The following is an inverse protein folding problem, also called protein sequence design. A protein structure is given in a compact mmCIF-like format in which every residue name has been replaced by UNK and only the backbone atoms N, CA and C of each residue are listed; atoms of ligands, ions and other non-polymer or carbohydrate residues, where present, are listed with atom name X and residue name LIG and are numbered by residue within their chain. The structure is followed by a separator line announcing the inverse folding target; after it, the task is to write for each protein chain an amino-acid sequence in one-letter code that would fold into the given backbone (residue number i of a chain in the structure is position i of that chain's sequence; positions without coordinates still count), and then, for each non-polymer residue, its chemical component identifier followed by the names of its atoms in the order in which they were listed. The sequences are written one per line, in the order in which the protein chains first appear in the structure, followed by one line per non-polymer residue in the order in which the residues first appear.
data_IF_697256386759
#
_entry.id   IF_697256386759
#
_cell.length_a   1.000
_cell.length_b   1.000
_cell.length_c   1.000
_cell.angle_alpha   90.00
_cell.angle_beta   90.00
_cell.angle_gamma   90.00
#
_symmetry.space_group_name_H-M   'P 1'
#
loop_
_entity.id
_entity.type
_entity.pdbx_description
1 polymer ?
#
# COMPACT_ATOMS: atom_id res chain seq x y z
N UNK A 1 -9.33 -44.22 13.97
CA UNK A 1 -8.63 -43.38 13.09
C UNK A 1 -9.36 -42.10 12.42
N UNK A 2 -10.82 -42.42 12.25
CA UNK A 2 -11.17 -41.02 11.21
C UNK A 2 -11.57 -40.25 12.26
N UNK A 3 -12.02 -40.60 13.86
CA UNK A 3 -11.83 -38.87 14.63
C UNK A 3 -10.79 -37.99 14.66
N UNK A 4 -9.39 -39.00 14.59
CA UNK A 4 -8.43 -38.28 14.96
C UNK A 4 -7.93 -37.31 13.43
N UNK A 5 -8.11 -38.11 12.64
CA UNK A 5 -8.28 -37.25 10.96
C UNK A 5 -9.05 -35.72 10.87
N UNK A 6 -10.35 -36.18 11.12
CA UNK A 6 -11.62 -35.08 11.36
C UNK A 6 -11.17 -33.71 12.89
N UNK A 7 -10.78 -34.14 13.55
CA UNK A 7 -9.47 -33.22 14.42
C UNK A 7 -8.34 -32.32 13.69
N UNK A 8 -7.33 -33.24 13.02
CA UNK A 8 -6.50 -32.47 12.34
C UNK A 8 -7.41 -31.31 11.76
N UNK A 9 -7.96 -32.14 10.68
CA UNK A 9 -8.65 -31.12 9.68
C UNK A 9 -9.28 -29.55 10.23
N UNK A 10 -10.07 -30.08 11.49
CA UNK A 10 -10.39 -28.78 11.89
C UNK A 10 -9.92 -27.71 12.47
N UNK A 11 -8.78 -28.15 13.31
CA UNK A 11 -7.60 -27.33 13.39
C UNK A 11 -6.79 -26.53 12.59
N UNK A 12 -6.97 -27.45 11.14
CA UNK A 12 -6.39 -26.59 10.38
C UNK A 12 -7.10 -25.26 9.74
N UNK A 13 -8.27 -25.92 9.84
CA UNK A 13 -9.34 -25.07 9.15
C UNK A 13 -9.51 -23.65 9.88
N UNK A 14 -9.66 -24.42 11.39
CA UNK A 14 -9.89 -23.01 12.51
C UNK A 14 -8.68 -21.77 12.27
N UNK A 15 -7.27 -22.23 12.29
CA UNK A 15 -5.97 -21.68 11.63
C UNK A 15 -6.16 -20.95 10.29
N UNK A 16 -6.75 -21.26 9.49
CA UNK A 16 -6.68 -20.60 7.78
C UNK A 16 -7.99 -19.64 8.07
N UNK A 17 -9.33 -19.42 9.27
CA UNK A 17 -9.93 -18.48 9.51
C UNK A 17 -9.25 -17.66 10.19
N UNK A 18 -8.63 -18.08 10.95
CA UNK A 18 -7.33 -17.00 12.33
C UNK A 18 -6.27 -16.33 10.94
N UNK A 19 -5.76 -16.94 10.03
CA UNK A 19 -4.90 -15.80 8.75
C UNK A 19 -5.42 -15.19 7.85
N UNK A 20 -6.97 -15.73 8.06
CA UNK A 20 -7.63 -14.39 6.90
C UNK A 20 -8.56 -13.59 7.98
N UNK A 21 -8.34 -13.43 8.97
CA UNK A 21 -9.24 -12.68 10.17
C UNK A 21 -9.33 -11.16 9.54
N UNK A 22 -9.59 -10.46 9.43
CA UNK A 22 -9.65 -8.92 9.26
C UNK A 22 -9.30 -8.43 10.46
N UNK A 23 -8.45 -7.85 10.56
CA UNK A 23 -7.64 -6.81 12.27
C UNK A 23 -8.89 -5.66 12.28
N UNK A 24 -9.60 -5.13 11.76
CA UNK A 24 -10.81 -4.30 11.44
C UNK A 24 -11.58 -4.32 12.55
N UNK A 25 -11.51 -5.71 12.98
CA UNK A 25 -13.42 -6.64 13.90
C UNK A 25 -12.94 -6.07 15.39
N UNK A 26 -13.39 -5.45 15.82
CA UNK A 26 -13.43 -4.80 17.43
C UNK A 26 -13.62 -6.11 17.88
N UNK A 27 -13.28 -7.10 18.14
CA UNK A 27 -12.82 -8.25 19.05
C UNK A 27 -13.01 -8.39 20.51
N UNK A 28 -13.68 -8.68 21.36
CA UNK A 28 -12.91 -8.71 23.01
C UNK A 28 -11.31 -9.12 22.97
N UNK A 29 -11.22 -9.49 22.27
CA UNK A 29 -9.32 -10.20 22.51
C UNK A 29 -8.88 -9.38 21.52
N UNK A 30 -7.63 -8.75 21.67
CA UNK A 30 -7.02 -7.99 20.68
C UNK A 30 -6.03 -9.60 19.76
N UNK A 31 -6.78 -9.89 18.48
CA UNK A 31 -5.99 -10.96 17.55
C UNK A 31 -4.81 -10.63 17.27
N UNK A 32 -3.56 -11.55 17.29
CA UNK A 32 -2.29 -10.53 16.50
C UNK A 32 -2.62 -11.77 15.16
N UNK A 33 -1.96 -10.59 14.38
CA UNK A 33 -1.64 -11.13 12.75
C UNK A 33 -0.41 -11.19 12.67
N UNK A 34 0.62 -11.87 13.71
CA UNK A 34 1.76 -11.73 13.26
C UNK A 34 1.93 -13.13 13.71
N UNK A 35 2.48 -14.27 12.98
CA UNK A 35 2.98 -15.47 13.18
C UNK A 35 4.66 -15.67 13.72
N UNK A 36 5.20 -15.64 14.81
CA UNK A 36 6.36 -16.34 14.51
C UNK A 36 6.53 -17.51 15.42
N UNK A 37 7.02 -18.38 15.01
CA UNK A 37 7.60 -19.48 15.64
C UNK A 37 8.97 -19.72 14.66
N UNK A 38 9.48 -21.19 16.11
CA UNK A 38 10.77 -21.65 15.51
C UNK A 38 10.74 -22.81 15.17
N UNK A 39 11.05 -23.49 14.12
CA UNK A 39 11.30 -24.90 13.82
C UNK A 39 12.44 -25.34 13.42
N UNK A 40 13.17 -26.39 14.06
CA UNK A 40 14.74 -26.58 13.80
C UNK A 40 15.57 -25.60 13.80
N UNK A 41 15.52 -24.63 14.87
CA UNK A 41 16.35 -23.66 14.12
C UNK A 41 16.13 -22.15 13.53
N UNK A 42 15.27 -21.88 13.16
CA UNK A 42 14.92 -21.08 11.76
C UNK A 42 13.85 -20.87 12.19
N UNK A 43 13.94 -19.42 12.59
CA UNK A 43 12.97 -17.94 13.08
C UNK A 43 12.01 -17.97 11.33
N UNK A 44 10.98 -18.67 11.70
CA UNK A 44 9.86 -18.29 10.51
C UNK A 44 9.21 -16.87 11.48
N UNK A 45 8.86 -15.57 10.74
CA UNK A 45 8.43 -14.19 11.14
C UNK A 45 7.57 -13.94 9.76
N UNK A 46 6.10 -14.03 10.14
CA UNK A 46 5.46 -13.60 8.99
C UNK A 46 4.05 -12.58 9.22
N UNK A 47 3.86 -11.58 9.25
CA UNK A 47 3.22 -10.52 9.17
C UNK A 47 2.17 -10.65 8.05
N UNK A 48 0.81 -11.12 8.51
CA UNK A 48 -0.73 -10.88 7.80
C UNK A 48 -1.39 -9.60 7.82
N UNK A 49 -0.53 -8.96 8.45
CA UNK A 49 -1.59 -7.04 8.66
C UNK A 49 -2.01 -6.46 7.30
N UNK A 50 -3.07 -6.39 6.90
CA UNK A 50 -3.66 -6.06 5.73
C UNK A 50 -3.03 -4.61 5.19
N UNK A 51 -2.68 -4.66 4.15
CA UNK A 51 -2.71 -2.92 3.49
C UNK A 51 -3.89 -2.62 2.92
N UNK A 52 -4.45 -1.44 3.61
CA UNK A 52 -5.51 -0.70 3.59
C UNK A 52 -5.34 0.16 1.78
N UNK A 53 -6.04 0.55 1.07
CA UNK A 53 -6.41 1.67 0.28
C UNK A 53 -7.08 2.85 0.42
N UNK A 54 -7.23 3.87 -0.14
CA UNK A 54 -7.28 5.20 -0.37
C UNK A 54 -9.12 5.32 0.72
N UNK A 55 -9.52 4.32 -0.22
CA UNK A 55 -11.07 3.84 0.41
C UNK A 55 -11.49 3.50 1.54
N UNK A 56 -10.40 2.54 2.30
CA UNK A 56 -10.87 2.26 3.47
C UNK A 56 -10.37 2.52 4.29
N UNK A 57 -8.79 3.16 4.27
CA UNK A 57 -7.96 3.73 5.51
C UNK A 57 -8.45 5.14 5.30
N UNK A 58 -8.78 6.30 4.21
CA UNK A 58 -9.10 7.12 4.13
C UNK A 58 -7.15 7.82 3.44
N UNK A 59 -7.63 8.85 3.43
CA UNK A 59 -6.36 9.57 3.06
C UNK A 59 -6.10 11.31 2.09
N UNK A 60 -5.67 11.18 1.27
CA UNK A 60 -5.42 12.18 0.36
C UNK A 60 -5.35 11.70 -1.09
N UNK A 61 -6.01 12.68 -1.91
CA UNK A 61 -5.62 12.67 -3.40
C UNK A 61 -5.42 13.77 -3.81
N UNK A 62 -4.14 14.09 -5.06
CA UNK A 62 -3.36 14.83 -5.38
C UNK A 62 -3.65 14.86 -6.72
N UNK A 63 -3.60 16.03 -7.35
CA UNK A 63 -3.56 16.49 -8.87
C UNK A 63 -2.21 17.10 -9.00
N UNK A 64 -1.14 16.82 -9.63
CA UNK A 64 -0.12 17.51 -10.10
C UNK A 64 -0.27 17.80 -11.68
N UNK A 65 -0.06 18.86 -12.35
CA UNK A 65 -0.19 19.41 -13.13
C UNK A 65 1.40 19.39 -14.23
N UNK A 66 1.58 18.45 -14.77
CA UNK A 66 3.16 18.41 -15.10
C UNK A 66 3.47 19.77 -16.42
N UNK A 67 4.49 20.65 -16.48
CA UNK A 67 4.90 21.46 -16.86
C UNK A 67 6.16 20.74 -18.29
N UNK A 68 5.47 20.89 -19.04
CA UNK A 68 5.97 20.14 -20.37
C UNK A 68 6.64 20.98 -21.77
N UNK A 69 6.35 22.50 -21.17
CA UNK A 69 6.76 23.06 -21.98
C UNK A 69 8.26 23.35 -22.44
N UNK A 70 9.27 22.87 -21.73
CA UNK A 70 10.65 22.28 -21.47
C UNK A 70 11.07 21.18 -22.40
N UNK A 71 10.25 20.26 -22.27
CA UNK A 71 10.31 19.01 -22.68
C UNK A 71 10.27 18.75 -24.19
N UNK A 72 11.35 17.92 -24.57
CA UNK A 72 10.91 17.12 -26.23
C UNK A 72 9.31 16.11 -26.38
N UNK A 73 9.34 16.06 -27.20
CA UNK A 73 8.40 15.20 -27.50
C UNK A 73 8.31 13.75 -27.37
N UNK A 74 9.66 13.40 -27.95
CA UNK A 74 10.56 12.00 -27.73
C UNK A 74 10.78 11.78 -26.08
N UNK A 75 11.10 12.45 -25.88
CA UNK A 75 11.62 12.46 -24.17
C UNK A 75 10.50 11.98 -23.36
N UNK A 76 9.67 12.92 -23.29
CA UNK A 76 8.07 13.18 -22.55
C UNK A 76 7.66 11.95 -21.56
N UNK A 77 7.16 10.80 -22.49
CA UNK A 77 7.29 9.41 -21.77
C UNK A 77 8.03 9.24 -20.46
N UNK A 78 9.10 9.13 -21.12
CA UNK A 78 10.37 8.76 -20.12
C UNK A 78 9.96 9.84 -18.75
N UNK A 79 10.53 11.56 -19.27
CA UNK A 79 10.36 12.45 -18.41
C UNK A 79 9.42 12.35 -17.36
N UNK A 80 7.92 11.94 -18.02
CA UNK A 80 6.71 11.86 -16.93
C UNK A 80 6.80 10.22 -16.32
N UNK A 81 7.30 9.28 -16.29
CA UNK A 81 7.75 8.09 -15.68
C UNK A 81 9.05 7.95 -14.62
N UNK A 82 10.23 8.65 -15.22
CA UNK A 82 10.78 9.42 -14.45
C UNK A 82 10.47 10.28 -13.02
N UNK A 83 9.90 11.03 -13.55
CA UNK A 83 8.29 12.01 -12.33
C UNK A 83 7.90 11.04 -11.32
N UNK A 84 7.21 9.82 -11.60
CA UNK A 84 6.30 9.25 -11.25
C UNK A 84 7.45 8.29 -10.16
N UNK A 85 7.95 7.89 -10.67
CA UNK A 85 9.28 7.12 -9.88
C UNK A 85 9.90 7.54 -8.61
N UNK A 86 10.28 9.13 -8.81
CA UNK A 86 10.81 9.94 -7.89
C UNK A 86 9.73 10.50 -6.86
N UNK A 87 8.12 10.44 -7.45
CA UNK A 87 7.64 11.20 -6.20
C UNK A 87 7.03 9.01 -5.64
N UNK A 88 6.85 8.35 -6.52
CA UNK A 88 6.66 6.93 -5.54
C UNK A 88 7.72 6.55 -4.31
N UNK A 89 8.96 7.25 -5.23
CA UNK A 89 10.13 6.36 -4.12
C UNK A 89 10.11 7.68 -2.46
N UNK A 90 9.47 8.64 -2.93
CA UNK A 90 9.59 9.51 -1.71
C UNK A 90 8.53 10.02 -0.49
N UNK A 91 7.64 8.99 -1.65
CA UNK A 91 6.13 8.89 -0.72
C UNK A 91 6.60 7.20 -0.06
N UNK A 92 7.28 6.13 -0.33
CA UNK A 92 7.36 5.36 0.33
C UNK A 92 8.34 5.67 1.28
N UNK A 93 9.17 7.02 1.47
CA UNK A 93 10.09 6.80 2.38
C UNK A 93 9.77 7.54 3.71
N UNK A 94 8.42 8.11 3.69
CA UNK A 94 7.61 8.81 4.50
C UNK A 94 6.65 7.28 5.03
N UNK A 95 6.74 5.93 4.60
CA UNK A 95 5.73 5.11 4.96
C UNK A 95 4.58 4.78 4.82
N UNK A 96 4.19 5.44 3.40
CA UNK A 96 2.95 5.58 2.98
C UNK A 96 2.76 4.33 2.22
N UNK A 97 1.83 3.66 2.66
CA UNK A 97 2.07 2.10 1.87
C UNK A 97 0.45 1.98 1.55
N UNK A 98 0.90 1.19 -0.41
CA UNK A 98 0.14 1.24 -1.39
C UNK A 98 -0.17 2.88 -2.01
N UNK A 99 1.08 3.61 -1.78
CA UNK A 99 0.55 4.94 -3.16
C UNK A 99 0.58 4.46 -4.33
N UNK A 100 -0.37 5.02 -5.08
CA UNK A 100 -0.96 5.10 -6.19
C UNK A 100 -0.81 6.38 -7.19
N UNK A 101 0.52 6.14 -7.91
CA UNK A 101 0.66 7.29 -9.00
C UNK A 101 0.26 6.94 -10.06
N UNK A 102 -0.82 7.84 -10.87
CA UNK A 102 -1.45 7.56 -12.49
C UNK A 102 -0.99 8.90 -13.07
N UNK A 103 -0.33 8.65 -14.32
CA UNK A 103 -0.41 9.49 -15.46
C UNK A 103 -1.41 9.61 -16.50
N UNK A 104 -2.02 10.73 -16.18
CA UNK A 104 -3.52 11.15 -16.83
C UNK A 104 -2.96 12.15 -17.79
N UNK A 105 -4.03 12.02 -19.05
CA UNK A 105 -3.54 13.08 -20.64
C UNK A 105 -5.05 13.57 -20.01
N UNK A 106 -5.29 15.08 -20.13
CA UNK A 106 -6.67 15.71 -20.17
C UNK A 106 -5.93 16.94 -21.26
N UNK A 107 -7.09 16.74 -22.72
CA UNK A 107 -6.68 17.65 -23.55
C UNK A 107 -4.83 17.49 -24.32
N UNK A 108 -4.63 18.51 -24.08
CA UNK A 108 -3.00 19.06 -24.42
C UNK A 108 -2.48 18.90 -23.05
N UNK A 109 -2.56 18.49 -21.89
CA UNK A 109 -2.00 18.61 -20.56
C UNK A 109 -1.91 17.02 -19.75
N UNK A 110 -0.64 17.47 -19.48
CA UNK A 110 -0.33 15.63 -18.89
C UNK A 110 -0.26 16.17 -16.73
N UNK A 111 -1.16 15.27 -16.46
CA UNK A 111 -1.28 15.42 -14.57
C UNK A 111 -1.23 14.27 -14.17
N UNK A 112 -0.29 14.18 -12.75
CA UNK A 112 0.04 12.85 -12.11
C UNK A 112 -0.97 13.21 -11.19
N UNK A 113 -2.06 12.17 -10.85
CA UNK A 113 -2.98 11.76 -10.02
C UNK A 113 -2.11 10.91 -9.31
N UNK A 114 -2.03 11.22 -7.37
CA UNK A 114 -1.21 10.95 -6.40
C UNK A 114 -1.97 10.59 -5.54
N UNK A 115 -2.53 9.49 -5.00
CA UNK A 115 -3.59 9.27 -4.11
C UNK A 115 -2.41 8.63 -3.04
N UNK A 116 -2.65 8.66 -1.60
CA UNK A 116 -2.03 8.63 -0.56
C UNK A 116 -2.96 7.83 0.47
N UNK A 117 -2.65 6.74 0.99
CA UNK A 117 -3.50 6.15 1.88
C UNK A 117 -2.94 6.37 3.37
N UNK A 118 -3.93 6.89 3.84
CA UNK A 118 -3.03 6.86 5.78
C UNK A 118 -2.43 8.20 5.84
N UNK A 119 -2.62 9.61 4.92
CA UNK A 119 -1.57 10.79 4.92
C UNK A 119 -3.42 11.95 5.00
N UNK A 120 -3.57 12.23 5.85
CA UNK A 120 -4.68 12.81 5.89
C UNK A 120 -4.88 14.70 6.01
N UNK A 121 -3.30 14.72 6.11
CA UNK A 121 -2.65 16.62 5.73
C UNK A 121 -2.27 17.03 3.92
N UNK A 122 -3.28 17.14 3.58
CA UNK A 122 -2.86 17.72 2.10
C UNK A 122 -1.67 18.16 1.99
N UNK A 123 -1.58 18.98 2.92
CA UNK A 123 -0.25 20.30 3.05
C UNK A 123 0.99 19.31 3.66
N UNK A 124 1.48 18.37 4.27
CA UNK A 124 1.76 17.83 4.17
C UNK A 124 2.62 16.93 3.22
N UNK A 125 1.39 16.39 2.45
CA UNK A 125 2.10 15.55 0.92
C UNK A 125 2.43 16.70 0.38
N UNK A 126 1.70 17.38 -0.25
CA UNK A 126 2.58 18.28 -1.23
C UNK A 126 3.79 18.97 -0.61
N UNK A 127 4.47 19.07 0.57
CA UNK A 127 5.39 19.41 0.71
C UNK A 127 6.60 18.32 0.61
N UNK A 128 6.16 16.86 1.08
CA UNK A 128 6.89 15.66 0.47
C UNK A 128 7.34 15.59 -0.65
N UNK A 129 6.32 15.93 -1.43
CA UNK A 129 5.85 15.90 -3.39
C UNK A 129 6.93 16.76 -4.12
N UNK A 130 6.44 17.93 -3.53
CA UNK A 130 6.74 19.15 -4.18
C UNK A 130 7.85 19.77 -4.21
N UNK A 131 9.03 19.15 -3.34
CA UNK A 131 10.52 19.71 -3.81
C UNK A 131 10.75 19.19 -4.69
N UNK A 132 11.32 20.00 -5.53
CA UNK A 132 12.20 19.81 -6.48
C UNK A 132 13.46 20.58 -6.57
#
# INVERSE_FOLDING_TARGET
MKIFKSIIIALIFIGLIWVDLPESIKTKYKISSQIEFNVFGINFKKDFTTKLGLDLKGGSSLIFEADTGKVKKEDLNDALNSARDVIERRINFFGVTEPQIQTVKTGDKYRLNVDLPGISNSEEAIKLIGQT
#
